data_IF_233107375890
#
_entry.id   IF_233107375890
#
_cell.length_a   1.000
_cell.length_b   1.000
_cell.length_c   1.000
_cell.angle_alpha   90.00
_cell.angle_beta   90.00
_cell.angle_gamma   90.00
#
_symmetry.space_group_name_H-M   'P 1'
#
loop_
_entity.id
_entity.type
_entity.pdbx_description
1 polymer ?
#
# COMPACT_ATOMS: atom_id res chain seq x y z
N UNK A 1 -12.66 54.08 5.54
CA UNK A 1 -11.85 53.04 5.11
C UNK A 1 -12.12 51.57 5.37
N UNK A 2 -13.03 50.48 5.35
CA UNK A 2 -13.33 49.41 6.12
C UNK A 2 -12.78 48.20 5.46
N UNK A 3 -11.72 47.81 5.76
CA UNK A 3 -10.74 46.58 5.22
C UNK A 3 -10.89 45.57 5.82
N UNK A 4 -12.02 44.83 5.04
CA UNK A 4 -11.74 43.45 4.73
C UNK A 4 -11.66 42.21 6.04
N UNK A 5 -12.26 42.11 7.30
CA UNK A 5 -12.84 41.35 8.15
C UNK A 5 -13.19 39.85 7.99
N UNK A 6 -13.84 39.81 6.75
CA UNK A 6 -14.82 38.57 6.09
C UNK A 6 -13.36 37.54 5.76
N UNK A 7 -12.28 38.46 5.06
CA UNK A 7 -10.98 37.35 4.32
C UNK A 7 -10.01 36.69 5.27
N UNK A 8 -10.35 37.17 6.72
CA UNK A 8 -9.21 36.10 7.33
C UNK A 8 -10.02 35.34 8.10
N UNK A 9 -11.38 35.12 8.10
CA UNK A 9 -12.65 34.01 8.55
C UNK A 9 -12.41 33.26 7.91
N UNK A 10 -12.14 33.01 6.43
CA UNK A 10 -12.16 32.19 5.33
C UNK A 10 -10.73 31.31 4.92
N UNK A 11 -9.66 32.25 5.13
CA UNK A 11 -8.18 32.34 5.32
C UNK A 11 -7.79 30.89 6.51
N UNK A 12 -8.39 31.28 7.42
CA UNK A 12 -8.42 30.38 9.03
C UNK A 12 -9.20 28.99 8.67
N UNK A 13 -10.41 29.44 7.80
CA UNK A 13 -11.16 27.97 7.57
C UNK A 13 -10.42 27.23 7.01
N UNK A 14 -10.04 27.87 6.27
CA UNK A 14 -9.32 27.10 4.52
C UNK A 14 -7.83 26.15 5.50
N UNK A 15 -7.11 27.12 5.78
CA UNK A 15 -5.71 26.72 6.92
C UNK A 15 -6.03 25.48 7.94
N UNK A 16 -7.31 25.59 8.59
CA UNK A 16 -7.35 24.48 9.49
C UNK A 16 -8.06 23.40 8.36
N UNK A 17 -8.99 23.75 7.57
CA UNK A 17 -9.41 22.15 6.71
C UNK A 17 -8.40 21.74 5.99
N UNK A 18 -7.04 22.27 5.29
CA UNK A 18 -5.77 21.80 4.83
C UNK A 18 -4.90 20.96 5.64
N UNK A 19 -4.96 21.24 7.52
CA UNK A 19 -4.26 20.60 8.63
C UNK A 19 -5.13 19.32 8.62
N UNK A 20 -6.23 18.93 8.45
CA UNK A 20 -7.08 18.23 8.66
C UNK A 20 -6.98 17.16 7.78
N UNK A 21 -6.61 17.43 6.27
CA UNK A 21 -6.88 16.29 5.37
C UNK A 21 -4.66 15.99 5.22
N UNK A 22 -4.50 16.53 6.24
CA UNK A 22 -2.45 15.76 6.04
C UNK A 22 -2.58 14.57 6.99
N UNK A 23 -3.21 13.06 6.07
CA UNK A 23 -3.07 11.71 6.12
C UNK A 23 -1.14 12.10 6.35
N UNK A 24 -0.89 11.22 7.64
CA UNK A 24 0.49 11.08 7.63
C UNK A 24 0.97 10.09 6.87
N UNK A 25 1.75 11.06 6.13
CA UNK A 25 2.22 9.79 4.56
C UNK A 25 3.67 9.51 5.35
N UNK A 26 3.05 8.10 4.89
CA UNK A 26 4.41 6.95 5.70
C UNK A 26 5.19 6.30 4.39
N UNK A 27 6.49 6.13 4.62
CA UNK A 27 7.82 5.65 3.54
C UNK A 27 7.44 4.19 3.56
N UNK A 28 7.50 3.30 2.56
CA UNK A 28 8.00 2.06 2.14
C UNK A 28 9.28 2.53 1.77
N UNK A 29 9.89 0.63 3.06
CA UNK A 29 11.09 0.48 3.00
C UNK A 29 11.40 -0.91 2.61
N UNK A 30 10.36 -1.30 2.22
CA UNK A 30 10.62 -2.68 1.68
C UNK A 30 9.53 -3.77 1.12
N UNK A 31 9.78 -3.93 0.46
CA UNK A 31 8.41 -5.06 -0.63
C UNK A 31 8.19 -6.61 -0.14
N UNK A 32 7.57 -7.39 0.62
CA UNK A 32 8.22 -8.73 0.62
C UNK A 32 7.52 -9.43 -0.37
N UNK A 33 6.46 -9.13 -0.91
CA UNK A 33 5.96 -9.84 -2.13
C UNK A 33 4.75 -8.93 -3.13
N UNK A 34 3.87 -9.26 -4.37
CA UNK A 34 3.57 -7.97 -4.68
C UNK A 34 2.39 -7.58 -4.18
N UNK A 35 2.00 -8.15 -3.16
CA UNK A 35 0.59 -7.79 -2.45
C UNK A 35 1.10 -7.24 -0.95
N UNK A 36 2.56 -7.26 -0.05
CA UNK A 36 2.49 -6.75 1.27
C UNK A 36 3.84 -5.84 1.03
N UNK A 37 3.83 -4.62 1.46
CA UNK A 37 4.71 -3.67 1.73
C UNK A 37 5.32 -3.68 3.31
N UNK A 38 6.34 -3.54 3.59
CA UNK A 38 6.53 -2.88 5.07
C UNK A 38 6.84 -1.16 4.89
N UNK A 39 6.35 -0.68 5.97
CA UNK A 39 6.59 1.12 6.07
C UNK A 39 7.59 1.01 7.15
N UNK A 40 8.67 1.89 7.25
CA UNK A 40 9.75 2.82 7.81
C UNK A 40 9.26 2.70 9.10
N UNK A 41 8.18 2.39 10.18
CA UNK A 41 8.03 2.01 11.22
C UNK A 41 8.10 0.34 11.24
N UNK A 42 8.40 -0.05 10.87
CA UNK A 42 8.11 -1.58 10.81
C UNK A 42 6.45 -2.39 10.43
N UNK A 43 5.93 -1.58 10.34
CA UNK A 43 4.39 -2.14 10.19
C UNK A 43 4.55 -2.71 9.02
N UNK A 44 3.76 -4.05 9.04
CA UNK A 44 3.44 -4.75 7.73
C UNK A 44 2.11 -4.58 6.84
N UNK A 45 1.92 -4.44 5.76
CA UNK A 45 0.63 -4.14 5.38
C UNK A 45 0.15 -4.77 3.87
N UNK A 46 -0.86 -5.30 4.43
CA UNK A 46 -1.11 -6.05 2.89
C UNK A 46 -2.24 -5.33 2.25
N UNK A 47 -2.04 -5.55 0.63
CA UNK A 47 -3.01 -4.63 0.05
C UNK A 47 -3.76 -5.13 -0.52
N UNK A 48 -5.46 -4.95 -0.31
CA UNK A 48 -6.54 -5.62 -0.29
C UNK A 48 -7.30 -5.70 -1.10
N UNK A 49 -7.58 -6.53 -1.82
CA UNK A 49 -8.31 -7.21 -3.24
C UNK A 49 -6.74 -7.96 -4.43
N UNK A 50 -5.63 -7.42 -3.65
CA UNK A 50 -4.46 -7.87 -4.23
C UNK A 50 -4.13 -9.44 -4.16
N UNK A 51 -4.26 -10.22 -4.87
CA UNK A 51 -3.99 -11.29 -4.30
C UNK A 51 -2.05 -12.11 -5.33
N UNK A 52 -1.04 -12.11 -5.15
CA UNK A 52 -0.06 -12.46 -5.34
C UNK A 52 0.69 -13.58 -5.54
N UNK A 53 1.21 -14.29 -6.67
CA UNK A 53 2.23 -15.57 -6.06
C UNK A 53 3.11 -14.99 -4.87
N UNK A 54 3.91 -15.99 -4.36
CA UNK A 54 4.73 -16.03 -3.22
C UNK A 54 5.82 -15.17 -3.95
N UNK A 55 6.69 -14.67 -3.75
CA UNK A 55 8.02 -14.36 -4.48
C UNK A 55 9.23 -15.40 -3.63
N UNK A 56 8.91 -15.96 -2.86
CA UNK A 56 10.16 -16.71 -2.22
C UNK A 56 9.75 -18.09 -1.55
N UNK A 57 10.59 -18.95 -1.38
CA UNK A 57 10.29 -20.21 -1.02
C UNK A 57 9.70 -20.53 0.02
N UNK A 58 8.71 -20.77 0.72
CA UNK A 58 7.95 -21.45 2.28
C UNK A 58 7.45 -22.60 1.82
N UNK A 59 6.36 -22.08 3.34
CA UNK A 59 5.73 -23.76 3.71
C UNK A 59 4.22 -24.15 2.32
N UNK A 60 3.73 -22.62 1.96
CA UNK A 60 2.76 -22.21 1.38
C UNK A 60 2.64 -22.74 -0.22
N UNK A 61 4.18 -22.58 -1.04
CA UNK A 61 4.22 -23.51 -1.93
C UNK A 61 3.64 -24.46 -2.41
N UNK A 62 4.10 -25.13 -1.48
CA UNK A 62 3.59 -26.80 -1.55
C UNK A 62 1.77 -26.92 -2.20
N UNK A 63 1.24 -26.15 -1.29
CA UNK A 63 0.07 -25.79 -1.53
C UNK A 63 -0.48 -25.20 -2.94
N UNK A 64 0.49 -24.34 -3.17
CA UNK A 64 0.61 -23.46 -4.22
C UNK A 64 1.14 -24.03 -5.80
N UNK A 65 1.72 -24.74 -5.53
CA UNK A 65 2.15 -25.85 -6.57
C UNK A 65 0.90 -27.11 -6.88
N UNK A 66 0.31 -27.61 -5.67
CA UNK A 66 -0.36 -28.54 -6.00
C UNK A 66 -2.32 -27.43 -6.40
N UNK A 67 -2.68 -26.47 -5.99
CA UNK A 67 -3.75 -25.75 -6.74
C UNK A 67 -3.80 -25.17 -7.84
N UNK A 68 -2.55 -24.87 -8.37
CA UNK A 68 -2.25 -24.20 -9.78
C UNK A 68 -2.09 -25.20 -10.55
N UNK A 69 -1.31 -26.17 -10.09
CA UNK A 69 -0.44 -27.50 -10.82
C UNK A 69 0.47 -26.15 -11.68
N UNK A 70 1.12 -25.49 -11.45
CA UNK A 70 2.42 -25.25 -11.72
C UNK A 70 3.32 -25.47 -10.66
N UNK A 71 5.00 -25.46 -11.77
CA UNK A 71 6.08 -25.72 -10.33
C UNK A 71 6.37 -25.04 -9.99
N UNK A 72 7.00 -24.70 -8.71
CA UNK A 72 7.26 -23.93 -7.79
C UNK A 72 8.27 -23.12 -8.26
N UNK A 73 9.08 -23.14 -8.93
CA UNK A 73 9.85 -22.13 -9.71
C UNK A 73 9.41 -21.52 -10.38
N UNK A 74 8.27 -21.84 -11.43
CA UNK A 74 7.29 -20.93 -11.88
C UNK A 74 6.62 -19.18 -11.43
N UNK A 75 5.58 -20.48 -10.12
CA UNK A 75 5.43 -19.35 -9.10
C UNK A 75 6.20 -18.33 -8.34
N UNK A 76 7.10 -18.99 -8.04
CA UNK A 76 8.29 -17.98 -7.38
C UNK A 76 9.11 -16.81 -8.91
N UNK A 77 9.19 -17.51 -9.74
CA UNK A 77 9.16 -16.33 -10.53
C UNK A 77 8.50 -15.31 -10.91
N UNK A 78 7.22 -16.17 -10.84
CA UNK A 78 6.21 -14.97 -11.14
C UNK A 78 5.55 -13.64 -10.20
N UNK A 79 5.71 -14.36 -8.76
CA UNK A 79 5.68 -13.85 -7.64
C UNK A 79 7.18 -12.56 -7.17
N UNK A 80 8.26 -12.82 -7.82
CA UNK A 80 9.28 -11.86 -8.10
C UNK A 80 9.20 -11.20 -8.75
N UNK A 81 8.50 -11.15 -9.96
CA UNK A 81 8.38 -10.37 -11.17
C UNK A 81 7.04 -9.14 -10.44
N UNK A 82 6.15 -9.71 -9.81
CA UNK A 82 4.95 -8.50 -8.88
C UNK A 82 5.92 -7.97 -7.65
N UNK A 83 6.40 -8.33 -7.13
CA UNK A 83 7.17 -7.65 -6.27
C UNK A 83 8.32 -7.02 -6.68
N UNK A 84 8.84 -7.21 -8.03
CA UNK A 84 9.67 -5.87 -8.77
C UNK A 84 8.67 -5.06 -9.24
N UNK A 85 7.83 -5.29 -9.75
CA UNK A 85 6.90 -4.25 -9.93
C UNK A 85 6.33 -3.25 -9.14
N UNK A 86 5.58 -3.83 -8.28
CA UNK A 86 5.52 -3.17 -6.81
C UNK A 86 6.76 -2.06 -6.40
N UNK A 87 7.75 -2.55 -6.01
CA UNK A 87 9.15 -1.75 -5.46
C UNK A 87 9.39 -0.78 -6.46
N UNK A 88 9.17 -1.09 -8.24
CA UNK A 88 8.86 -0.14 -8.87
C UNK A 88 8.66 1.41 -8.07
N UNK A 89 7.08 1.33 -8.01
CA UNK A 89 6.46 1.69 -8.17
C UNK A 89 6.23 2.67 -6.38
N UNK A 90 6.61 1.86 -5.39
CA UNK A 90 6.59 2.15 -4.16
C UNK A 90 8.07 2.44 -3.27
N UNK A 91 8.70 1.51 -3.80
CA UNK A 91 10.00 1.69 -2.69
C UNK A 91 10.56 3.07 -2.41
N UNK A 92 10.80 3.18 -1.25
CA UNK A 92 11.37 4.97 -0.59
C UNK A 92 11.01 5.61 -1.21
N UNK A 93 8.87 5.27 -1.56
CA UNK A 93 8.42 6.68 -2.00
C UNK A 93 7.42 6.36 -0.85
N UNK A 94 6.81 7.98 -0.56
CA UNK A 94 5.64 8.26 0.63
C UNK A 94 4.35 7.86 -0.06
N UNK A 95 3.76 7.10 1.05
CA UNK A 95 2.40 6.44 0.45
C UNK A 95 0.96 7.18 1.69
N UNK A 96 -0.19 7.57 0.79
CA UNK A 96 -1.02 7.31 2.22
C UNK A 96 -2.14 6.04 1.90
N UNK A 97 -2.21 5.42 3.34
CA UNK A 97 -3.39 4.44 3.58
C UNK A 97 -4.40 4.40 3.67
N UNK A 98 -5.59 4.13 3.48
CA UNK A 98 -7.03 3.67 3.83
C UNK A 98 -6.93 2.49 4.33
N UNK A 99 -6.92 2.51 5.67
CA UNK A 99 -7.18 0.59 6.48
C UNK A 99 -8.91 0.54 6.22
N UNK A 100 -9.45 -0.50 6.18
CA UNK A 100 -10.38 -1.66 6.21
C UNK A 100 -10.71 -1.59 7.99
N UNK A 101 -11.95 -1.94 8.01
CA UNK A 101 -13.29 -2.01 8.96
C UNK A 101 -12.10 -3.34 9.84
N UNK A 102 -11.39 -4.28 9.06
CA UNK A 102 -10.42 -5.30 9.80
C UNK A 102 -9.17 -4.62 9.56
N UNK A 103 -8.81 -4.17 10.92
CA UNK A 103 -7.65 -3.84 10.79
C UNK A 103 -6.31 -4.72 10.42
N UNK A 104 -6.48 -5.50 10.71
CA UNK A 104 -5.46 -6.93 10.73
C UNK A 104 -5.81 -8.38 10.46
N UNK A 105 -5.11 -8.84 9.45
CA UNK A 105 -5.15 -10.79 9.09
C UNK A 105 -4.42 -11.17 10.37
N UNK A 106 -4.91 -12.30 10.48
CA UNK A 106 -4.32 -13.50 11.41
C UNK A 106 -2.95 -13.67 11.40
N UNK A 107 -2.44 -12.87 10.07
CA UNK A 107 -0.59 -12.95 10.42
C UNK A 107 -0.29 -11.39 11.05
N UNK A 108 -0.82 -10.60 11.89
CA UNK A 108 -0.96 -9.67 12.38
C UNK A 108 -0.52 -8.00 11.15
N UNK A 109 -0.58 -8.45 9.84
CA UNK A 109 -0.47 -7.71 8.98
C UNK A 109 -1.54 -6.72 8.63
N UNK A 110 -1.68 -5.25 8.67
CA UNK A 110 -2.48 -4.45 8.07
C UNK A 110 -3.04 -4.16 6.88
N UNK A 111 -4.37 -4.10 6.86
CA UNK A 111 -4.78 -4.56 5.81
C UNK A 111 -5.18 -3.00 5.45
N UNK A 112 -5.28 -2.63 3.91
CA UNK A 112 -5.22 -1.41 3.52
C UNK A 112 -5.01 -1.17 2.42
N UNK A 113 -5.80 -0.17 1.61
CA UNK A 113 -5.80 0.76 -0.36
C UNK A 113 -4.63 1.88 0.30
N UNK A 114 -3.32 1.87 -1.16
CA UNK A 114 -2.08 2.36 -0.65
C UNK A 114 -2.34 3.79 -2.47
N UNK A 115 -2.27 4.64 -1.62
CA UNK A 115 -2.15 5.74 -2.26
C UNK A 115 -0.74 6.82 -2.83
N UNK A 116 -0.67 6.69 -3.86
CA UNK A 116 0.64 7.87 -3.76
C UNK A 116 0.22 9.04 -3.99
N UNK A 117 1.46 10.06 -3.64
CA UNK A 117 1.41 11.35 -3.38
C UNK A 117 0.40 12.12 -4.35
N UNK A 118 0.49 11.37 -5.66
CA UNK A 118 -0.05 12.28 -6.68
C UNK A 118 -1.65 11.45 -6.90
N UNK A 119 -1.75 10.57 -5.96
CA UNK A 119 -3.34 10.27 -6.05
C UNK A 119 -3.84 9.15 -6.63
N UNK A 120 -2.51 8.47 -7.13
CA UNK A 120 -2.34 6.99 -7.75
C UNK A 120 -2.71 6.07 -7.07
N UNK A 121 -3.88 5.33 -7.17
CA UNK A 121 -4.45 3.69 -6.45
C UNK A 121 -3.75 2.66 -6.75
N UNK A 122 -2.70 2.58 -6.00
CA UNK A 122 -2.04 0.90 -6.53
C UNK A 122 -2.66 -0.32 -6.34
N UNK A 123 -3.70 -0.94 -5.86
CA UNK A 123 -4.31 -1.66 -5.70
C UNK A 123 -4.86 -2.20 -7.27
N UNK A 124 -5.07 -1.19 -7.85
CA UNK A 124 -5.81 -1.07 -9.25
C UNK A 124 -4.71 -1.53 -10.07
N UNK A 125 -3.82 -0.59 -10.50
CA UNK A 125 -2.55 -0.93 -11.08
C UNK A 125 -1.76 -1.91 -11.39
N UNK A 126 -1.69 -3.10 -10.19
CA UNK A 126 -1.28 -4.12 -9.68
C UNK A 126 -2.13 -4.88 -10.36
N UNK A 127 -3.34 -4.96 -10.41
CA UNK A 127 -5.05 -5.78 -11.16
C UNK A 127 -4.97 -5.43 -12.32
N UNK A 128 -4.60 -4.82 -13.17
CA UNK A 128 -4.89 -4.04 -14.15
C UNK A 128 -3.81 -4.19 -15.32
#
# INVERSE_FOLDING_TARGET
MKATCNSIKSAIFILFLSLLLSGCAKTVVRIVDGDTIVLSNGNKIRLIGVDTPESHYNKKIERDVVRSKCKADDIIKMGAQSADYLSNLLLGNKIRLKYDNQRKDMYGRSLGYVFTKDGTFINEKIIA
#
